data_IF_665336779610
#
_entry.id   IF_665336779610
#
_cell.length_a   1.000
_cell.length_b   1.000
_cell.length_c   1.000
_cell.angle_alpha   90.00
_cell.angle_beta   90.00
_cell.angle_gamma   90.00
#
_symmetry.space_group_name_H-M   'P 1'
#
loop_
_entity.id
_entity.type
_entity.pdbx_description
1 polymer ?
#
# COMPACT_ATOMS: atom_id res chain seq x y z
N UNK A 1 -13.43 -46.15 0.80
CA UNK A 1 -12.41 -45.80 -0.36
C UNK A 1 -12.13 -44.53 0.01
N UNK A 2 -10.57 -44.44 0.62
CA UNK A 2 -9.95 -43.40 0.56
C UNK A 2 -9.98 -42.31 0.37
N UNK A 3 -10.11 -41.51 1.50
CA UNK A 3 -9.54 -40.10 1.97
C UNK A 3 -8.07 -39.79 0.74
N UNK A 4 -8.07 -38.93 0.09
CA UNK A 4 -7.05 -38.46 -0.88
C UNK A 4 -6.98 -37.50 -0.20
N UNK A 5 -6.07 -37.05 0.75
CA UNK A 5 -5.32 -35.84 1.11
C UNK A 5 -4.76 -34.90 0.39
N UNK A 6 -5.50 -33.52 -0.03
CA UNK A 6 -5.15 -32.34 -0.85
C UNK A 6 -3.40 -32.32 -0.14
N UNK A 7 -2.53 -32.28 -0.82
CA UNK A 7 -1.25 -32.52 -0.90
C UNK A 7 -1.32 -30.61 -0.51
N UNK A 8 -0.44 -30.05 0.77
CA UNK A 8 0.04 -28.51 0.92
C UNK A 8 1.15 -28.16 -0.18
N UNK A 9 1.26 -28.41 -1.46
CA UNK A 9 1.92 -27.93 -2.72
C UNK A 9 1.55 -27.01 -3.10
N UNK A 10 0.01 -26.99 -3.61
CA UNK A 10 -0.18 -26.18 -4.20
C UNK A 10 -0.97 -24.49 -3.80
N UNK A 11 0.08 -23.67 -2.86
CA UNK A 11 0.17 -22.70 -2.59
C UNK A 11 1.49 -21.73 -2.48
N UNK A 12 1.79 -22.02 -3.63
CA UNK A 12 3.38 -21.31 -4.07
C UNK A 12 3.26 -20.36 -4.27
N UNK A 13 3.21 -19.45 -3.72
CA UNK A 13 3.14 -17.89 -4.51
C UNK A 13 4.48 -17.76 -5.82
N UNK A 14 4.46 -17.28 -6.92
CA UNK A 14 5.15 -17.41 -7.82
C UNK A 14 6.52 -16.31 -7.15
N UNK A 15 7.53 -16.71 -7.04
CA UNK A 15 8.80 -16.31 -6.70
C UNK A 15 9.07 -15.51 -8.12
N UNK A 16 9.15 -14.09 -7.84
CA UNK A 16 9.71 -12.82 -8.08
C UNK A 16 11.22 -13.29 -7.74
N UNK A 17 12.05 -13.22 -9.37
CA UNK A 17 13.53 -13.04 -9.41
C UNK A 17 13.61 -12.01 -7.68
N UNK A 18 14.40 -12.64 -7.10
CA UNK A 18 14.90 -11.78 -5.66
C UNK A 18 15.67 -10.65 -6.66
N UNK A 19 15.29 -9.81 -6.60
CA UNK A 19 15.95 -8.38 -6.39
C UNK A 19 17.50 -8.77 -5.43
N UNK A 20 18.27 -8.69 -6.21
CA UNK A 20 19.82 -8.89 -5.96
C UNK A 20 20.15 -8.39 -3.99
N UNK A 21 20.25 -9.60 -3.46
CA UNK A 21 20.54 -9.52 -1.90
C UNK A 21 21.80 -7.91 -1.08
N UNK A 22 21.14 -7.63 -1.26
CA UNK A 22 21.98 -6.39 -0.93
C UNK A 22 21.54 -6.22 0.52
N UNK A 23 22.33 -6.83 1.47
CA UNK A 23 22.62 -6.74 3.31
C UNK A 23 22.81 -5.27 2.89
N UNK A 24 22.09 -4.52 3.84
CA UNK A 24 23.35 -3.54 4.62
C UNK A 24 24.08 -3.75 5.41
N UNK A 25 25.27 -3.23 4.85
CA UNK A 25 26.52 -2.79 5.88
C UNK A 25 26.34 -2.53 6.84
N UNK A 26 26.79 -3.16 8.02
CA UNK A 26 26.59 -3.01 9.35
C UNK A 26 27.33 -1.65 9.60
N UNK A 27 26.61 -0.66 10.16
CA UNK A 27 26.43 0.84 10.41
C UNK A 27 25.90 1.65 10.48
N UNK A 28 24.40 1.42 10.25
CA UNK A 28 23.46 2.29 10.56
C UNK A 28 22.62 2.15 11.81
N UNK A 29 22.73 2.73 12.67
CA UNK A 29 21.99 2.27 14.14
C UNK A 29 20.50 1.92 13.99
N UNK A 30 20.00 1.05 14.26
CA UNK A 30 19.02 0.03 14.70
C UNK A 30 17.51 0.76 14.68
N UNK A 31 17.64 2.40 14.69
CA UNK A 31 16.37 3.12 15.43
C UNK A 31 15.62 4.00 14.23
N UNK A 32 14.36 3.82 13.72
CA UNK A 32 13.75 4.74 13.27
C UNK A 32 14.18 6.09 12.47
N UNK A 33 14.30 6.43 11.22
CA UNK A 33 14.69 7.48 10.64
C UNK A 33 13.99 8.33 11.20
N UNK A 34 14.93 10.11 10.77
CA UNK A 34 14.06 11.02 11.16
C UNK A 34 13.46 11.40 10.18
N UNK A 35 12.63 12.81 9.92
CA UNK A 35 12.21 13.18 8.73
C UNK A 35 13.01 13.49 7.87
N UNK A 36 14.16 14.13 8.44
CA UNK A 36 15.19 14.58 7.29
C UNK A 36 15.76 13.61 6.42
N UNK A 37 16.20 12.07 7.01
CA UNK A 37 16.44 10.91 6.41
C UNK A 37 15.69 10.43 5.44
N UNK A 38 13.97 10.54 5.78
CA UNK A 38 12.94 10.28 5.59
C UNK A 38 12.90 10.94 4.24
N UNK A 39 12.78 12.69 4.11
CA UNK A 39 12.70 13.29 3.31
C UNK A 39 13.95 12.99 2.20
N UNK A 40 14.97 12.73 2.59
CA UNK A 40 16.54 11.95 1.87
C UNK A 40 16.14 10.83 1.18
N UNK A 41 15.39 9.75 1.48
CA UNK A 41 14.20 9.30 1.65
C UNK A 41 13.78 9.05 0.03
N UNK A 42 12.83 10.17 -0.14
CA UNK A 42 11.65 10.30 -1.04
C UNK A 42 12.54 11.23 -2.12
N UNK A 43 13.47 11.70 -1.99
CA UNK A 43 14.21 12.82 -3.02
C UNK A 43 15.09 12.62 -4.19
N UNK A 44 15.91 11.05 -4.09
CA UNK A 44 16.08 10.47 -5.56
C UNK A 44 14.99 10.48 -6.80
N UNK A 45 15.41 10.54 -8.07
CA UNK A 45 14.79 10.68 -8.99
C UNK A 45 14.31 9.55 -9.24
N UNK A 46 13.10 9.15 -8.81
CA UNK A 46 12.20 8.30 -9.50
C UNK A 46 10.60 9.29 -10.17
N UNK A 47 10.38 9.60 -11.07
CA UNK A 47 9.06 9.85 -11.30
C UNK A 47 8.05 8.53 -11.48
N UNK A 48 6.91 8.88 -11.41
CA UNK A 48 5.72 8.13 -11.45
C UNK A 48 5.66 7.89 -13.10
N UNK A 49 6.01 6.78 -13.62
CA UNK A 49 5.93 6.21 -15.28
C UNK A 49 4.44 6.14 -15.87
N UNK A 50 3.14 6.14 -15.09
CA UNK A 50 2.12 6.25 -15.61
C UNK A 50 1.39 6.81 -14.38
N UNK A 51 -0.31 6.32 -15.03
CA UNK A 51 -1.13 6.47 -14.03
C UNK A 51 -1.18 5.56 -12.67
N UNK A 52 -0.78 4.54 -13.00
CA UNK A 52 -0.81 2.81 -12.08
C UNK A 52 0.65 2.29 -12.42
N UNK A 53 1.05 1.87 -10.83
CA UNK A 53 2.15 0.76 -10.77
C UNK A 53 1.97 0.06 -9.69
N UNK A 54 2.20 -1.09 -9.79
CA UNK A 54 1.80 -2.47 -9.61
C UNK A 54 3.41 -2.36 -8.26
N UNK A 55 3.36 -1.78 -7.04
CA UNK A 55 4.21 -1.62 -6.04
C UNK A 55 4.60 -2.56 -4.78
N UNK A 56 3.80 -3.95 -4.78
CA UNK A 56 3.86 -5.11 -4.37
C UNK A 56 3.05 -6.06 -5.06
N UNK A 57 3.11 -7.55 -4.97
CA UNK A 57 2.30 -8.32 -5.60
C UNK A 57 1.11 -8.55 -5.64
N UNK A 58 -0.05 -8.02 -6.67
CA UNK A 58 -1.27 -8.03 -6.66
C UNK A 58 -1.64 -6.35 -6.01
N UNK A 59 -0.89 -5.59 -5.20
CA UNK A 59 -1.29 -3.90 -5.14
C UNK A 59 -0.52 -3.52 -5.89
N UNK A 60 -1.56 -2.13 -6.41
CA UNK A 60 -1.01 -1.07 -7.11
C UNK A 60 -1.78 0.82 -6.65
N UNK A 61 -0.66 1.28 -7.00
CA UNK A 61 -0.95 2.68 -6.36
C UNK A 61 -1.54 3.41 -7.73
N UNK A 62 -2.19 4.03 -7.72
CA UNK A 62 -2.78 4.88 -9.13
C UNK A 62 -3.09 6.23 -8.47
N UNK A 63 -3.86 7.02 -9.70
CA UNK A 63 -4.06 8.27 -9.51
C UNK A 63 -5.66 8.30 -9.91
N UNK A 64 -6.18 9.52 -10.11
CA UNK A 64 -7.32 9.56 -10.13
C UNK A 64 -7.53 9.01 -11.79
N UNK A 65 -6.94 9.17 -12.78
CA UNK A 65 -7.25 8.72 -14.04
C UNK A 65 -7.55 7.99 -14.32
N UNK A 66 -6.92 6.20 -13.44
CA UNK A 66 -6.63 5.18 -13.91
C UNK A 66 -7.92 4.60 -12.95
N UNK A 67 -8.21 5.50 -12.02
CA UNK A 67 -9.40 5.19 -10.78
C UNK A 67 -11.02 5.02 -11.85
N UNK A 68 -10.71 6.18 -12.73
CA UNK A 68 -11.77 6.38 -13.71
C UNK A 68 -11.52 5.38 -14.79
N UNK A 69 -10.62 5.17 -15.49
CA UNK A 69 -10.67 3.87 -16.39
C UNK A 69 -11.39 2.37 -16.00
N UNK A 70 -12.68 2.00 -16.49
CA UNK A 70 -12.78 1.06 -16.18
C UNK A 70 -12.47 0.35 -16.72
N UNK A 71 -12.43 0.14 -17.97
CA UNK A 71 -11.23 -0.88 -19.18
C UNK A 71 -10.32 -1.13 -18.62
N UNK A 72 -9.38 -0.35 -18.30
CA UNK A 72 -8.32 -0.86 -18.21
C UNK A 72 -8.33 -0.90 -16.44
N UNK A 73 -9.43 -0.57 -15.76
CA UNK A 73 -9.28 -1.64 -14.14
C UNK A 73 -9.74 -3.13 -14.50
N UNK A 74 -10.60 -3.54 -15.44
CA UNK A 74 -11.02 -4.91 -16.01
C UNK A 74 -9.86 -5.22 -16.71
N UNK A 75 -9.12 -5.34 -17.59
CA UNK A 75 -8.16 -5.33 -18.11
C UNK A 75 -7.10 -5.89 -17.13
N UNK A 76 -6.31 -5.27 -16.04
CA UNK A 76 -5.42 -5.41 -15.15
C UNK A 76 -6.08 -6.38 -14.05
N UNK A 77 -7.84 -6.46 -14.24
CA UNK A 77 -8.27 -7.46 -13.02
C UNK A 77 -8.24 -7.00 -11.80
N UNK A 78 -9.02 -5.68 -11.35
CA UNK A 78 -9.09 -5.05 -10.63
C UNK A 78 -9.92 -5.64 -9.69
N UNK A 79 -10.28 -6.06 -8.52
CA UNK A 79 -10.82 -6.75 -7.26
C UNK A 79 -11.43 -5.70 -6.40
N UNK A 80 -10.58 -5.25 -5.95
CA UNK A 80 -10.66 -4.13 -4.85
C UNK A 80 -10.28 -2.83 -5.11
N UNK A 81 -11.07 -1.58 -4.70
CA UNK A 81 -10.42 -0.38 -5.09
C UNK A 81 -10.66 0.49 -3.43
N UNK A 82 -9.48 1.12 -3.27
CA UNK A 82 -9.14 2.07 -2.09
C UNK A 82 -8.99 3.41 -2.47
N UNK A 83 -9.99 4.26 -2.52
CA UNK A 83 -9.83 5.37 -2.89
C UNK A 83 -9.37 6.03 -1.36
N UNK A 84 -8.49 6.60 -1.68
CA UNK A 84 -7.88 7.57 -0.15
C UNK A 84 -7.91 9.12 -0.54
N UNK A 85 -9.11 9.37 -1.27
CA UNK A 85 -9.66 11.09 -1.46
C UNK A 85 -11.18 11.03 -1.77
N UNK A 86 -11.99 9.75 -0.87
CA UNK A 86 -13.23 9.61 -1.50
C UNK A 86 -13.87 11.03 -0.98
N UNK A 87 -15.56 11.46 -1.06
CA UNK A 87 -15.92 12.13 -0.37
C UNK A 87 -16.79 12.90 -1.83
N UNK A 88 -17.44 14.03 -1.39
CA UNK A 88 -18.61 14.54 -2.42
C UNK A 88 -17.83 15.33 -3.11
N UNK A 89 -17.10 16.38 -2.38
CA UNK A 89 -16.18 17.59 -2.39
C UNK A 89 -14.83 17.11 -3.19
N UNK A 90 -14.36 15.53 -3.47
CA UNK A 90 -13.26 15.07 -3.60
C UNK A 90 -13.35 14.26 -5.10
N UNK A 91 -13.12 13.19 -4.73
CA UNK A 91 -12.99 11.84 -5.76
C UNK A 91 -14.31 11.18 -5.44
N UNK A 92 -15.34 12.16 -6.09
CA UNK A 92 -16.53 10.96 -5.93
C UNK A 92 -16.56 9.79 -6.82
N UNK A 93 -16.33 8.98 -7.03
CA UNK A 93 -16.29 7.53 -7.71
C UNK A 93 -17.24 7.09 -6.93
N UNK A 94 -17.13 6.38 -5.80
CA UNK A 94 -17.80 5.71 -4.81
C UNK A 94 -18.32 4.42 -5.69
N UNK A 95 -19.15 3.20 -4.81
CA UNK A 95 -19.54 1.71 -4.76
C UNK A 95 -20.02 2.16 -6.07
N UNK A 96 -21.17 3.09 -6.34
CA UNK A 96 -22.11 3.33 -7.37
C UNK A 96 -21.36 3.42 -9.11
N UNK A 97 -20.13 3.74 -8.50
CA UNK A 97 -19.59 3.86 -10.33
C UNK A 97 -19.08 3.17 -10.96
N UNK A 98 -18.29 1.79 -9.80
CA UNK A 98 -18.35 0.90 -10.26
C UNK A 98 -19.36 -0.47 -10.41
N UNK A 99 -20.46 -0.18 -10.31
CA UNK A 99 -21.59 -0.68 -10.40
C UNK A 99 -21.80 -2.37 -11.91
N UNK A 100 -20.71 -1.65 -12.69
CA UNK A 100 -20.78 -2.52 -14.02
C UNK A 100 -19.22 -3.80 -14.21
N UNK A 101 -18.82 -3.28 -12.45
CA UNK A 101 -17.37 -4.03 -12.63
C UNK A 101 -17.28 -5.13 -10.96
N UNK A 102 -17.35 -6.34 -10.94
CA UNK A 102 -16.62 -7.04 -10.35
C UNK A 102 -15.95 -6.60 -9.13
N UNK A 103 -16.23 -5.40 -8.67
CA UNK A 103 -14.90 -4.24 -7.64
C UNK A 103 -15.50 -4.21 -6.37
N UNK A 104 -14.95 -4.67 -5.32
CA UNK A 104 -15.33 -3.88 -4.14
C UNK A 104 -15.07 -3.07 -4.11
N UNK A 105 -15.57 -1.70 -3.25
CA UNK A 105 -15.06 -0.48 -2.55
C UNK A 105 -15.17 -0.24 -1.22
N UNK A 106 -13.42 0.40 -1.12
CA UNK A 106 -13.28 1.40 -0.28
C UNK A 106 -12.77 2.67 -0.06
N UNK A 107 -13.80 3.62 0.30
CA UNK A 107 -13.61 4.57 0.38
C UNK A 107 -13.25 5.38 1.78
N UNK A 108 -12.27 6.24 1.94
CA UNK A 108 -11.25 6.94 2.71
C UNK A 108 -11.47 8.68 2.61
N UNK A 109 -12.57 9.05 2.98
CA UNK A 109 -12.75 10.68 2.88
C UNK A 109 -11.18 11.64 3.80
N UNK A 110 -10.29 11.20 3.21
CA UNK A 110 -8.80 12.14 3.56
C UNK A 110 -8.40 13.03 2.46
N UNK A 111 -8.06 14.59 3.81
CA UNK A 111 -7.02 15.72 2.83
C UNK A 111 -5.47 15.34 2.89
N UNK A 112 -5.12 15.92 1.81
CA UNK A 112 -3.63 15.88 1.10
C UNK A 112 -2.91 17.01 2.32
N UNK A 113 -3.33 17.04 3.50
CA UNK A 113 -2.84 17.90 4.29
C UNK A 113 -2.24 17.55 5.21
N UNK A 114 -0.97 18.09 5.73
CA UNK A 114 -0.24 17.63 7.07
C UNK A 114 -1.02 17.39 8.44
N UNK A 115 -1.82 18.16 8.63
CA UNK A 115 -2.95 18.61 9.50
C UNK A 115 -3.74 17.37 10.09
N UNK A 116 -3.83 16.85 8.96
CA UNK A 116 -5.20 15.88 8.67
C UNK A 116 -4.74 14.47 9.39
N UNK A 117 -5.45 13.63 10.33
CA UNK A 117 -4.99 12.42 10.69
C UNK A 117 -5.52 11.14 9.96
N UNK A 118 -4.43 10.88 9.11
CA UNK A 118 -4.84 9.71 8.11
C UNK A 118 -4.49 8.48 9.04
N UNK A 119 -3.98 8.44 9.83
CA UNK A 119 -3.28 7.16 10.76
C UNK A 119 -4.52 6.43 11.52
N UNK A 120 -5.63 7.28 11.59
CA UNK A 120 -7.17 6.65 12.06
C UNK A 120 -7.52 5.35 11.23
N UNK A 121 -6.86 5.39 10.10
CA UNK A 121 -7.26 4.26 8.52
C UNK A 121 -6.00 3.51 8.63
N UNK A 122 -5.08 3.56 8.84
CA UNK A 122 -3.74 2.65 8.60
C UNK A 122 -4.43 0.97 8.83
N UNK A 123 -4.83 0.52 10.24
CA UNK A 123 -4.75 -0.57 10.73
C UNK A 123 -6.05 -1.00 9.64
N UNK A 124 -7.54 -0.09 10.03
CA UNK A 124 -8.65 -0.72 8.95
C UNK A 124 -8.44 -0.73 7.70
N UNK A 125 -7.52 0.08 7.17
CA UNK A 125 -7.14 -0.36 4.98
C UNK A 125 -5.76 -1.17 5.72
N UNK A 126 -5.04 -1.27 6.19
CA UNK A 126 -4.05 -2.74 6.00
C UNK A 126 -4.96 -3.87 5.99
N UNK A 127 -6.07 -4.21 6.47
CA UNK A 127 -6.49 -5.55 7.24
C UNK A 127 -7.51 -5.64 5.68
N UNK A 128 -7.88 -4.14 5.17
CA UNK A 128 -9.08 -4.67 4.22
C UNK A 128 -8.19 -5.11 2.67
N UNK A 129 -6.67 -4.62 2.93
CA UNK A 129 -6.14 -5.09 1.69
C UNK A 129 -5.37 -6.03 1.93
N UNK A 130 -5.00 -6.88 3.20
CA UNK A 130 -4.75 -8.15 3.30
C UNK A 130 -5.81 -8.70 3.34
N UNK A 131 -7.09 -8.60 3.68
CA UNK A 131 -8.40 -9.88 3.08
C UNK A 131 -8.37 -10.13 1.42
N UNK A 132 -8.14 -8.46 1.05
CA UNK A 132 -8.36 -8.45 -0.55
C UNK A 132 -7.23 -9.60 -1.06
N UNK A 133 -6.21 -9.19 -0.75
CA UNK A 133 -4.75 -9.98 -1.19
C UNK A 133 -5.15 -11.86 -1.05
N UNK A 134 -5.55 -11.44 0.28
CA UNK A 134 -5.59 -13.45 0.59
C UNK A 134 -6.84 -13.94 0.01
N UNK A 135 -7.87 -13.49 -0.85
CA UNK A 135 -8.56 -14.17 -1.47
C UNK A 135 -8.07 -14.62 -3.57
N UNK A 136 -8.56 -15.34 -3.65
CA UNK A 136 -8.18 -15.99 -5.23
C UNK A 136 -8.23 -15.26 -5.93
N UNK A 137 -7.95 -14.59 -6.62
CA UNK A 137 -7.66 -13.72 -8.15
C UNK A 137 -7.47 -12.13 -7.06
N UNK A 138 -7.66 -12.08 -6.20
CA UNK A 138 -7.50 -10.82 -5.01
C UNK A 138 -6.12 -9.54 -5.74
N UNK A 139 -7.00 -8.81 -6.50
CA UNK A 139 -5.62 -7.62 -6.61
C UNK A 139 -6.42 -6.00 -6.25
N UNK A 140 -5.35 -5.30 -5.66
CA UNK A 140 -5.96 -4.33 -5.19
C UNK A 140 -5.46 -2.60 -6.11
N UNK A 141 -6.81 -1.49 -5.68
CA UNK A 141 -6.20 -0.37 -6.30
C UNK A 141 -6.24 0.74 -5.17
N UNK A 142 -5.05 0.67 -4.89
CA UNK A 142 -5.11 2.23 -3.88
C UNK A 142 -4.90 3.42 -5.08
N UNK A 143 -5.79 4.50 -4.97
CA UNK A 143 -5.36 5.45 -5.26
C UNK A 143 -6.04 6.92 -4.75
N UNK A 144 -5.33 8.07 -4.84
CA UNK A 144 -5.97 9.39 -4.53
C UNK A 144 -5.73 10.07 -5.64
N UNK A 145 -5.64 11.12 -5.56
CA UNK A 145 -5.49 12.01 -6.73
C UNK A 145 -4.66 12.09 -7.90
N UNK A 146 -3.35 11.79 -6.98
CA UNK A 146 -1.89 11.96 -7.82
C UNK A 146 -1.69 10.56 -7.67
N UNK A 147 -1.99 9.68 -6.88
CA UNK A 147 -1.49 8.35 -6.30
C UNK A 147 0.31 8.35 -6.01
N UNK A 148 0.13 9.41 -5.42
CA UNK A 148 1.67 9.97 -4.65
C UNK A 148 2.00 10.55 -3.11
N UNK A 149 0.85 10.61 -2.32
CA UNK A 149 0.79 10.89 -1.13
C UNK A 149 -0.31 10.29 -0.53
N UNK A 150 -1.69 10.52 -0.44
CA UNK A 150 -2.40 9.92 0.69
C UNK A 150 -2.50 8.24 0.39
N UNK A 151 -2.71 7.71 -0.49
CA UNK A 151 -2.77 6.38 -1.43
C UNK A 151 -1.39 6.01 -0.94
N UNK A 152 -0.18 6.23 -1.08
CA UNK A 152 0.94 5.62 -0.88
C UNK A 152 1.17 5.34 0.45
N UNK A 153 0.73 6.29 1.48
CA UNK A 153 0.75 6.51 3.01
C UNK A 153 0.33 5.25 4.04
N UNK A 154 -1.20 5.33 2.66
CA UNK A 154 -1.90 4.12 3.21
C UNK A 154 -1.38 2.72 2.69
N UNK A 155 0.09 2.40 1.47
CA UNK A 155 0.33 1.25 1.42
C UNK A 155 1.69 1.13 2.38
N UNK A 156 2.51 2.10 2.18
CA UNK A 156 3.66 2.24 3.32
C UNK A 156 3.06 1.20 4.29
N UNK A 157 1.80 2.26 4.94
CA UNK A 157 1.45 1.91 6.61
C UNK A 157 0.88 -0.06 6.48
N UNK A 158 0.20 -0.51 5.40
CA UNK A 158 0.28 -1.76 5.22
C UNK A 158 1.14 -2.64 4.85
N UNK A 159 2.24 -1.94 4.55
CA UNK A 159 3.74 -2.87 4.31
C UNK A 159 4.28 -2.99 5.87
N UNK A 160 3.76 -2.43 6.50
CA UNK A 160 4.62 -1.88 7.86
C UNK A 160 4.06 -2.63 9.23
N UNK A 161 2.66 -2.96 8.59
CA UNK A 161 2.01 -3.48 9.65
C UNK A 161 1.58 -4.84 9.66
N UNK A 162 1.42 -5.22 7.89
CA UNK A 162 0.69 -6.82 7.35
C UNK A 162 2.38 -7.10 7.21
N UNK A 163 3.41 -6.79 6.71
CA UNK A 163 4.06 -7.45 5.65
C UNK A 163 5.74 -7.45 6.72
N UNK A 164 5.75 -6.48 8.12
CA UNK A 164 6.33 -6.44 9.09
C UNK A 164 8.03 -5.47 8.64
N UNK A 165 7.29 -4.50 7.63
CA UNK A 165 8.55 -4.25 7.17
C UNK A 165 8.93 -2.68 8.14
N UNK A 166 9.84 -2.26 8.03
CA UNK A 166 10.25 -0.87 8.69
C UNK A 166 10.17 0.04 7.84
N UNK A 167 9.76 1.69 7.96
CA UNK A 167 9.49 2.26 7.46
C UNK A 167 10.17 2.73 6.07
N UNK A 168 11.65 2.78 6.80
CA UNK A 168 12.43 2.98 5.23
C UNK A 168 12.34 1.79 4.47
N UNK A 169 12.27 0.38 4.73
CA UNK A 169 12.09 -0.48 3.96
C UNK A 169 10.66 -0.54 3.06
N UNK A 170 9.65 -0.07 3.56
CA UNK A 170 8.69 -0.08 2.96
C UNK A 170 8.64 1.01 1.99
N UNK A 171 9.03 2.24 2.19
CA UNK A 171 9.79 3.31 1.06
C UNK A 171 10.57 2.65 0.20
N UNK A 172 11.53 2.34 0.28
CA UNK A 172 12.39 1.39 -0.67
C UNK A 172 11.27 0.96 -1.83
N UNK A 173 10.49 -0.17 -0.59
CA UNK A 173 9.82 -1.15 -1.73
C UNK A 173 9.01 -0.27 -2.92
N UNK A 174 8.13 0.48 -2.45
CA UNK A 174 7.31 1.09 -3.08
C UNK A 174 8.10 2.25 -4.42
N UNK A 175 9.30 2.77 -3.74
CA UNK A 175 9.79 4.00 -4.71
C UNK A 175 10.97 3.35 -5.47
N UNK A 176 10.81 1.72 -5.43
CA UNK A 176 11.38 0.67 -6.37
C UNK A 176 10.71 0.82 -7.74
N UNK A 177 9.14 1.18 -7.72
CA UNK A 177 8.50 0.90 -8.55
C UNK A 177 7.67 2.23 -8.88
N UNK A 178 7.43 3.34 -8.16
CA UNK A 178 6.62 4.25 -8.25
C UNK A 178 7.40 5.59 -7.36
N UNK A 179 7.21 7.14 -8.02
CA UNK A 179 7.70 7.93 -7.08
C UNK A 179 6.53 8.49 -6.29
N UNK A 180 6.52 8.47 -4.89
CA UNK A 180 6.12 8.55 -3.89
C UNK A 180 6.25 9.54 -3.10
N UNK A 181 5.56 10.44 -2.50
CA UNK A 181 5.89 11.71 -1.82
C UNK A 181 4.76 11.84 -1.06
N UNK A 182 4.95 10.90 0.09
CA UNK A 182 3.48 11.57 1.44
C UNK A 182 4.31 12.84 1.66
N UNK A 183 3.10 13.60 2.31
CA UNK A 183 3.22 15.32 2.80
C UNK A 183 3.79 14.81 4.10
N UNK A 184 4.60 16.15 4.25
CA UNK A 184 5.37 16.01 5.99
C UNK A 184 4.36 15.17 7.47
N UNK A 185 3.17 15.75 7.34
CA UNK A 185 2.42 15.25 8.53
C UNK A 185 2.09 13.81 8.39
N UNK A 186 1.78 13.04 7.53
CA UNK A 186 1.96 11.94 6.81
C UNK A 186 3.12 11.11 7.18
N UNK A 187 4.01 11.36 7.03
CA UNK A 187 5.91 10.82 6.98
C UNK A 187 5.59 10.79 8.76
N UNK A 188 5.22 11.85 9.29
CA UNK A 188 5.22 12.06 10.98
C UNK A 188 4.16 10.94 11.32
N UNK A 189 3.24 10.96 11.00
CA UNK A 189 2.48 9.52 11.55
C UNK A 189 2.85 8.12 11.08
N UNK A 190 3.53 8.01 9.72
CA UNK A 190 3.99 6.73 9.61
C UNK A 190 5.42 6.80 10.37
N UNK A 191 6.11 7.45 11.24
CA UNK A 191 7.60 7.70 11.34
C UNK A 191 6.64 7.00 13.33
N UNK A 192 5.51 7.52 13.41
CA UNK A 192 5.12 7.05 14.98
C UNK A 192 4.60 5.54 14.98
N UNK A 193 3.97 5.17 13.76
CA UNK A 193 3.51 3.98 13.50
C UNK A 193 5.30 3.01 13.72
N UNK A 194 6.23 3.44 12.88
CA UNK A 194 7.26 2.23 13.01
C UNK A 194 7.80 2.55 14.59
N UNK A 195 7.64 3.75 14.98
CA UNK A 195 8.17 3.64 16.58
C UNK A 195 7.37 2.94 17.48
N UNK A 196 6.43 2.52 17.24
CA UNK A 196 5.03 1.63 17.43
C UNK A 196 5.03 -0.05 17.66
N UNK A 197 5.52 -0.43 16.52
CA UNK A 197 5.62 -1.30 15.88
C UNK A 197 7.34 -2.23 16.55
N UNK A 198 7.83 -0.92 16.68
CA UNK A 198 9.87 -1.58 16.85
C UNK A 198 9.26 -1.96 18.02
N UNK A 199 8.34 -1.04 19.10
CA UNK A 199 8.84 -1.11 20.49
C UNK A 199 7.80 -2.65 21.00
N UNK A 200 6.75 -3.53 19.81
CA UNK A 200 5.89 -4.42 20.09
C UNK A 200 6.29 -5.26 19.26
N UNK A 201 7.18 -5.90 18.97
CA UNK A 201 7.47 -6.96 18.41
C UNK A 201 6.79 -8.55 18.80
N UNK A 202 5.41 -8.89 18.26
CA UNK A 202 4.58 -9.45 18.25
C UNK A 202 3.08 -9.22 17.99
N UNK A 203 2.35 -7.83 18.26
CA UNK A 203 1.21 -7.31 17.90
C UNK A 203 0.93 -6.95 16.33
N UNK A 204 1.82 -6.76 15.50
CA UNK A 204 1.58 -5.63 14.36
C UNK A 204 1.36 -7.17 13.25
N UNK A 205 1.68 -8.11 13.45
CA UNK A 205 2.00 -9.88 12.62
C UNK A 205 -0.25 -10.26 12.92
N UNK A 206 -0.41 -10.01 14.17
CA UNK A 206 -1.91 -10.64 15.04
C UNK A 206 -3.16 -9.59 14.17
N UNK A 207 -2.75 -8.65 13.47
CA UNK A 207 -3.72 -7.81 13.03
C UNK A 207 -3.66 -7.78 11.62
N UNK A 208 -3.22 -8.76 10.87
CA UNK A 208 -3.28 -9.00 9.62
C UNK A 208 -2.58 -10.76 9.68
#
# INVERSE_FOLDING_TARGET
MAWHSLCSQDLRRPRIRSASSWMPSSGSSAGTPSLEELRRLLCTRTHPTGHVDEVWPNLYVGDLYVARDKAQLSRMGISHVVNAAAGRFRINTGPKFYNDLPVDYYGVEAEDNPNFDLSIHFYPVAQYIRAALNSPGGKVLVHCAMGISRSATLVLAFLMICEGMSLAAAIQTVRSHRGICPNSGFLQQLRELDLQLGRGTGRGAEAC
#
